data_IF_440267822439
#
_entry.id   IF_440267822439
#
_cell.length_a   1.000
_cell.length_b   1.000
_cell.length_c   1.000
_cell.angle_alpha   90.00
_cell.angle_beta   90.00
_cell.angle_gamma   90.00
#
_symmetry.space_group_name_H-M   'P 1'
#
loop_
_entity.id
_entity.type
_entity.pdbx_description
1 polymer ?
#
# COMPACT_ATOMS: atom_id res chain seq x y z
N UNK A 1 -18.07 7.21 27.96
CA UNK A 1 -17.40 5.58 27.91
C UNK A 1 -17.48 5.08 26.43
N UNK A 2 -16.05 4.91 26.49
CA UNK A 2 -15.44 4.01 25.37
C UNK A 2 -15.68 2.77 25.31
N UNK A 3 -16.62 2.62 23.79
CA UNK A 3 -17.15 1.04 23.61
C UNK A 3 -16.42 0.03 22.91
N UNK A 4 -15.61 -1.28 23.88
CA UNK A 4 -15.36 -2.17 23.12
C UNK A 4 -16.36 -2.75 22.15
N UNK A 5 -15.57 -3.07 21.00
CA UNK A 5 -16.68 -3.74 20.08
C UNK A 5 -15.34 -5.05 19.28
N UNK A 6 -16.24 -6.27 18.91
CA UNK A 6 -15.79 -7.15 19.28
C UNK A 6 -15.90 -8.07 17.80
N UNK A 7 -15.93 -7.19 16.80
CA UNK A 7 -16.06 -7.74 15.20
C UNK A 7 -14.51 -8.53 14.77
N UNK A 8 -13.65 -7.86 15.27
CA UNK A 8 -12.26 -8.23 14.76
C UNK A 8 -12.11 -9.66 15.63
N UNK A 9 -12.00 -9.84 16.58
CA UNK A 9 -11.69 -11.11 17.60
C UNK A 9 -13.00 -12.47 16.87
N UNK A 10 -14.43 -11.87 16.43
CA UNK A 10 -15.15 -12.88 16.53
C UNK A 10 -15.15 -13.07 14.83
N UNK A 11 -14.22 -12.49 13.68
CA UNK A 11 -14.04 -12.22 12.65
C UNK A 11 -12.95 -13.17 11.91
N UNK A 12 -11.86 -12.34 12.74
CA UNK A 12 -10.44 -12.90 12.32
C UNK A 12 -10.43 -14.33 12.07
N UNK A 13 -9.49 -14.09 10.76
CA UNK A 13 -8.89 -15.68 10.15
C UNK A 13 -7.93 -15.47 9.99
N UNK A 14 -6.88 -16.45 10.87
CA UNK A 14 -5.30 -16.27 11.41
C UNK A 14 -5.12 -16.68 10.02
N UNK A 15 -4.50 -16.40 8.87
CA UNK A 15 -3.40 -17.45 8.04
C UNK A 15 -2.39 -17.83 8.35
N UNK A 16 -2.03 -18.16 9.10
CA UNK A 16 -1.23 -19.12 10.02
C UNK A 16 -1.21 -20.38 10.46
N UNK A 17 -3.17 -20.45 10.73
CA UNK A 17 -3.89 -21.36 10.49
C UNK A 17 -4.73 -22.04 9.69
N UNK A 18 -4.63 -20.72 8.80
CA UNK A 18 -5.44 -21.14 7.63
C UNK A 18 -4.62 -22.09 6.75
N UNK A 19 -5.67 -23.47 6.16
CA UNK A 19 -5.43 -24.32 5.41
C UNK A 19 -5.57 -23.81 3.69
N UNK A 20 -3.79 -23.32 3.16
CA UNK A 20 -4.24 -22.84 1.95
C UNK A 20 -3.46 -23.75 0.73
N UNK A 21 -3.70 -24.25 -0.19
CA UNK A 21 -3.03 -25.14 -1.32
C UNK A 21 -2.31 -24.37 -2.36
N UNK A 22 -1.72 -24.38 -2.68
CA UNK A 22 -0.77 -24.05 -3.73
C UNK A 22 -1.10 -24.74 -4.57
N UNK A 23 -0.95 -23.99 -6.00
CA UNK A 23 -0.76 -25.38 -7.15
C UNK A 23 0.67 -25.25 -7.17
N UNK A 24 0.58 -26.81 -7.84
CA UNK A 24 2.43 -27.15 -8.26
C UNK A 24 2.80 -26.03 -8.90
N UNK A 25 2.32 -25.54 -9.91
CA UNK A 25 3.00 -24.32 -10.91
C UNK A 25 2.61 -23.27 -9.94
N UNK A 26 3.91 -22.59 -9.06
CA UNK A 26 3.49 -21.79 -8.71
C UNK A 26 3.25 -20.28 -9.30
N UNK A 27 2.64 -19.24 -9.50
CA UNK A 27 2.29 -18.10 -10.14
C UNK A 27 2.85 -17.21 -9.75
N UNK A 28 3.47 -15.93 -10.15
CA UNK A 28 4.14 -14.97 -10.20
C UNK A 28 3.59 -13.98 -9.74
N UNK A 29 3.47 -13.11 -8.73
CA UNK A 29 2.63 -12.32 -8.64
C UNK A 29 2.77 -10.99 -8.94
N UNK A 30 2.74 -9.98 -9.74
CA UNK A 30 2.92 -8.15 -9.99
C UNK A 30 1.69 -7.48 -9.67
N UNK A 31 1.89 -6.91 -8.17
CA UNK A 31 0.76 -6.38 -7.33
C UNK A 31 1.47 -4.70 -7.50
N UNK A 32 0.75 -3.80 -8.38
CA UNK A 32 0.45 -2.66 -8.61
C UNK A 32 -0.38 -1.36 -7.90
N UNK A 33 0.10 -0.84 -6.74
CA UNK A 33 -0.80 -0.09 -5.86
C UNK A 33 -0.77 1.59 -6.90
N UNK A 34 -1.96 1.97 -7.39
CA UNK A 34 -2.32 3.44 -7.69
C UNK A 34 -2.51 4.04 -6.54
N UNK A 35 -1.43 5.08 -6.11
CA UNK A 35 -1.79 6.00 -5.27
C UNK A 35 -2.68 6.47 -5.57
N UNK A 36 -3.89 7.20 -4.68
CA UNK A 36 -5.14 7.68 -4.40
C UNK A 36 -6.05 7.57 -5.62
N UNK A 37 -5.87 6.25 -6.69
CA UNK A 37 -7.05 5.95 -7.47
C UNK A 37 -8.36 4.78 -7.60
N UNK A 38 -9.13 6.22 -7.32
CA UNK A 38 -10.16 5.92 -7.55
C UNK A 38 -11.02 5.31 -8.77
N UNK A 39 -11.99 4.41 -8.53
CA UNK A 39 -13.33 4.50 -9.45
C UNK A 39 -14.18 5.60 -9.97
N UNK A 40 -14.34 6.17 -8.88
CA UNK A 40 -15.04 7.55 -8.97
C UNK A 40 -14.47 8.56 -10.29
N UNK A 41 -13.42 8.84 -10.79
CA UNK A 41 -12.66 9.76 -11.57
C UNK A 41 -13.44 8.76 -13.13
N UNK A 42 -14.00 8.03 -13.46
CA UNK A 42 -14.77 7.76 -14.52
C UNK A 42 -15.60 8.54 -14.94
N UNK A 43 -16.05 8.28 -15.77
CA UNK A 43 -17.57 8.99 -15.96
C UNK A 43 -18.73 8.35 -16.06
N UNK A 44 -19.74 8.93 -15.72
CA UNK A 44 -21.19 8.53 -15.40
C UNK A 44 -21.63 7.15 -16.06
N UNK A 45 -21.22 7.52 -16.75
CA UNK A 45 -22.03 5.97 -18.08
C UNK A 45 -21.02 4.42 -18.16
N UNK A 46 -19.85 5.04 -17.12
CA UNK A 46 -18.66 3.87 -17.24
C UNK A 46 -18.83 3.37 -15.42
N UNK A 47 -19.87 4.13 -14.57
CA UNK A 47 -19.70 3.74 -13.05
C UNK A 47 -19.20 4.83 -12.41
N UNK A 48 -18.57 5.70 -12.94
CA UNK A 48 -17.71 7.27 -12.22
C UNK A 48 -18.79 8.59 -11.96
N UNK A 49 -18.54 8.91 -11.61
CA UNK A 49 -18.77 10.37 -10.50
C UNK A 49 -18.21 11.46 -11.72
N UNK A 50 -18.23 11.58 -12.79
CA UNK A 50 -17.59 12.54 -13.54
C UNK A 50 -18.29 13.10 -15.25
N UNK A 51 -18.55 13.85 -15.62
CA UNK A 51 -18.63 13.86 -17.25
C UNK A 51 -17.91 13.50 -18.11
N UNK A 52 -16.89 14.10 -17.52
CA UNK A 52 -15.58 13.22 -18.41
C UNK A 52 -14.77 11.99 -17.83
N UNK A 53 -14.64 11.39 -18.36
CA UNK A 53 -13.36 10.07 -17.91
C UNK A 53 -12.23 10.30 -17.72
N UNK A 54 -11.18 10.30 -16.40
CA UNK A 54 -9.89 11.06 -16.57
C UNK A 54 -9.53 9.63 -16.78
N UNK A 55 -9.77 8.35 -16.60
CA UNK A 55 -9.02 6.91 -16.46
C UNK A 55 -9.95 6.02 -17.76
N UNK A 56 -10.26 6.47 -18.91
CA UNK A 56 -10.31 5.51 -20.09
C UNK A 56 -9.75 4.26 -20.08
N UNK A 57 -8.36 4.68 -19.85
CA UNK A 57 -7.16 3.45 -20.22
C UNK A 57 -7.65 2.27 -19.32
N UNK A 58 -7.72 2.99 -18.15
CA UNK A 58 -8.05 2.12 -16.86
C UNK A 58 -9.22 1.45 -17.09
N UNK A 59 -10.21 2.52 -17.35
CA UNK A 59 -11.94 1.88 -17.48
C UNK A 59 -12.08 0.62 -18.17
N UNK A 60 -11.17 0.63 -19.46
CA UNK A 60 -11.22 -0.51 -20.70
C UNK A 60 -10.61 -1.41 -19.55
N UNK A 61 -9.32 -1.18 -19.31
CA UNK A 61 -8.88 -2.51 -19.17
C UNK A 61 -9.74 -3.37 -18.10
N UNK A 62 -10.16 -2.86 -16.86
CA UNK A 62 -11.07 -2.84 -16.29
C UNK A 62 -12.45 -3.85 -16.81
N UNK A 63 -12.72 -3.44 -17.91
CA UNK A 63 -14.02 -4.53 -18.48
C UNK A 63 -13.17 -5.25 -19.35
N UNK A 64 -12.16 -5.21 -19.45
CA UNK A 64 -11.29 -6.58 -20.31
C UNK A 64 -11.01 -7.42 -19.73
N UNK A 65 -11.40 -6.96 -18.54
CA UNK A 65 -10.63 -8.32 -17.24
C UNK A 65 -11.38 -8.42 -15.79
N UNK A 66 -10.95 -9.44 -15.40
CA UNK A 66 -11.94 -9.45 -13.96
C UNK A 66 -11.59 -7.86 -12.88
N UNK A 67 -12.21 -7.60 -12.43
CA UNK A 67 -12.90 -6.41 -11.73
C UNK A 67 -14.11 -6.19 -11.18
N UNK A 68 -13.75 -6.18 -9.45
CA UNK A 68 -15.23 -6.17 -8.65
C UNK A 68 -15.53 -4.92 -8.39
N UNK A 69 -16.92 -4.72 -8.60
CA UNK A 69 -17.69 -3.76 -8.29
C UNK A 69 -18.65 -3.94 -7.34
N UNK A 70 -18.99 -2.13 -6.74
CA UNK A 70 -20.15 -2.21 -5.82
C UNK A 70 -21.54 -2.21 -6.62
N UNK A 71 -21.21 -2.38 -8.25
CA UNK A 71 -22.54 -1.70 -9.25
C UNK A 71 -22.30 -2.98 -10.58
N UNK A 72 -23.38 -2.42 -11.59
CA UNK A 72 -23.23 -3.09 -12.73
C UNK A 72 -22.09 -2.74 -13.37
N UNK A 73 -21.80 -1.34 -13.35
CA UNK A 73 -20.41 -0.88 -13.93
C UNK A 73 -19.26 -0.66 -13.05
N UNK A 74 -17.82 0.35 -13.41
CA UNK A 74 -16.82 0.24 -12.57
C UNK A 74 -17.43 0.69 -11.46
N UNK A 75 -16.86 -0.03 -10.77
CA UNK A 75 -16.97 0.37 -9.42
C UNK A 75 -15.60 -0.07 -8.36
N UNK A 76 -15.80 -0.33 -7.18
CA UNK A 76 -14.34 -1.18 -6.14
C UNK A 76 -14.99 -1.08 -4.66
N UNK A 77 -14.03 -1.20 -3.87
CA UNK A 77 -14.04 -1.32 -2.45
C UNK A 77 -14.01 -0.56 -1.91
N UNK A 78 -14.53 -0.54 -0.60
CA UNK A 78 -14.85 0.28 -0.06
C UNK A 78 -13.69 0.50 1.26
N UNK A 79 -12.48 2.01 0.90
CA UNK A 79 -11.79 1.99 2.21
C UNK A 79 -12.34 2.33 3.41
N UNK A 80 -12.45 1.39 4.10
CA UNK A 80 -12.84 1.41 5.79
C UNK A 80 -12.09 2.71 6.34
N UNK A 81 -12.76 2.86 7.72
CA UNK A 81 -11.27 3.61 8.74
C UNK A 81 -10.34 2.80 8.99
N UNK A 82 -9.04 3.69 9.40
CA UNK A 82 -7.60 2.93 9.23
C UNK A 82 -7.03 2.28 7.93
N UNK A 83 -7.71 2.78 6.87
CA UNK A 83 -7.06 2.00 5.39
C UNK A 83 -6.85 3.14 4.77
N UNK A 84 -7.29 4.63 5.07
CA UNK A 84 -7.75 5.82 4.44
C UNK A 84 -6.08 6.48 4.31
N UNK A 85 -4.81 6.28 3.70
CA UNK A 85 -3.36 6.44 4.03
C UNK A 85 -2.48 5.44 3.36
N UNK A 86 -1.68 5.35 2.96
CA UNK A 86 -0.61 4.86 2.13
C UNK A 86 -0.83 3.37 2.54
N UNK A 87 0.14 3.79 3.99
CA UNK A 87 0.76 2.47 4.56
C UNK A 87 -0.22 1.96 5.04
N UNK A 88 -2.05 2.59 5.23
CA UNK A 88 -3.06 1.89 5.65
C UNK A 88 -4.02 1.15 5.15
N UNK A 89 -3.90 1.79 3.51
CA UNK A 89 -4.41 0.57 2.30
C UNK A 89 -3.21 0.01 2.09
N UNK A 90 -2.45 -0.54 1.99
CA UNK A 90 -1.43 -1.26 1.93
C UNK A 90 -1.54 -2.64 2.88
N UNK A 91 -1.93 -2.51 3.87
CA UNK A 91 -2.00 -3.12 5.38
C UNK A 91 -3.32 -3.57 5.36
N UNK A 92 -4.12 -2.80 4.96
CA UNK A 92 -5.55 -3.99 4.66
C UNK A 92 -5.41 -4.44 3.13
N UNK A 93 -4.79 -4.51 2.89
CA UNK A 93 -4.82 -5.17 1.31
C UNK A 93 -4.17 -6.92 1.39
N UNK A 94 -3.30 -6.61 2.57
CA UNK A 94 -2.05 -7.72 2.94
C UNK A 94 -1.97 -8.11 3.68
N UNK A 95 -3.08 -8.00 5.24
CA UNK A 95 -3.23 -8.20 5.79
C UNK A 95 -4.65 -8.62 6.45
N UNK A 96 -5.47 -7.65 5.66
CA UNK A 96 -7.02 -8.41 6.08
C UNK A 96 -7.87 -7.19 7.45
N UNK A 97 -6.76 -6.47 7.78
CA UNK A 97 -7.01 -5.57 8.88
C UNK A 97 -6.88 -4.52 8.63
N UNK A 98 -7.54 -3.06 8.84
CA UNK A 98 -7.01 -1.73 9.50
C UNK A 98 -6.49 -1.51 10.00
N UNK A 99 -5.56 -0.21 9.91
CA UNK A 99 -4.51 0.00 10.57
C UNK A 99 -4.78 1.02 11.72
N UNK A 100 -5.23 -0.02 12.68
CA UNK A 100 -5.98 0.95 14.09
C UNK A 100 -5.00 0.88 15.27
N UNK A 101 -4.00 1.78 15.16
CA UNK A 101 -3.18 2.10 16.18
C UNK A 101 -3.52 3.31 17.13
N UNK A 102 -3.04 3.37 18.02
CA UNK A 102 -2.96 4.54 19.43
C UNK A 102 -2.12 5.66 18.90
N UNK A 103 -1.49 5.27 17.57
CA UNK A 103 -0.33 6.33 17.41
C UNK A 103 -0.65 6.84 16.01
N UNK A 104 0.17 8.19 15.68
CA UNK A 104 0.05 8.82 14.09
C UNK A 104 0.25 8.14 13.43
N UNK A 105 -0.67 8.21 12.16
CA UNK A 105 -0.41 7.49 11.30
C UNK A 105 0.29 6.81 10.28
N UNK A 106 1.28 8.19 10.08
CA UNK A 106 2.61 7.26 9.37
C UNK A 106 3.71 7.06 10.90
N UNK A 107 3.49 6.67 12.09
CA UNK A 107 4.56 6.83 13.33
C UNK A 107 5.08 5.36 13.09
N UNK A 108 4.42 4.32 12.80
CA UNK A 108 5.29 3.06 12.49
C UNK A 108 6.47 2.84 11.84
N UNK A 109 7.02 4.05 11.25
CA UNK A 109 7.79 4.18 10.65
C UNK A 109 8.95 4.42 11.93
N UNK A 110 8.64 5.06 12.91
CA UNK A 110 9.53 5.05 14.36
C UNK A 110 9.37 3.52 15.08
N UNK A 111 9.13 2.53 15.08
CA UNK A 111 8.87 1.10 15.55
C UNK A 111 9.88 0.24 14.72
N UNK A 112 10.90 -0.10 15.85
CA UNK A 112 11.35 -1.56 15.68
C UNK A 112 10.63 -2.64 14.59
N UNK A 113 9.47 -2.86 15.16
CA UNK A 113 9.01 -3.91 14.05
C UNK A 113 7.27 -3.29 13.74
N UNK A 114 7.11 -4.33 13.11
CA UNK A 114 5.53 -4.05 12.53
C UNK A 114 4.64 -4.77 13.01
N UNK A 115 4.24 -4.96 14.14
CA UNK A 115 3.26 -6.04 14.22
C UNK A 115 3.75 -7.50 13.72
N UNK A 116 4.55 -8.20 14.60
CA UNK A 116 5.42 -9.07 14.22
C UNK A 116 4.39 -10.37 14.42
N UNK A 117 3.51 -10.19 15.68
CA UNK A 117 2.55 -11.38 15.28
C UNK A 117 1.75 -12.07 14.55
N UNK A 118 1.36 -11.11 13.57
CA UNK A 118 0.23 -10.69 12.20
C UNK A 118 1.21 -11.95 11.32
N UNK A 119 0.01 -12.33 10.49
CA UNK A 119 0.46 -13.00 9.01
C UNK A 119 -0.06 -12.26 7.96
N UNK A 120 0.60 -11.86 7.01
CA UNK A 120 0.37 -10.94 5.82
C UNK A 120 0.72 -11.66 4.22
N UNK A 121 -0.36 -11.47 3.63
CA UNK A 121 0.18 -11.75 2.12
C UNK A 121 1.98 -11.86 2.32
N UNK A 122 2.68 -11.10 2.40
CA UNK A 122 4.18 -11.52 2.54
C UNK A 122 4.76 -12.42 2.88
N UNK A 123 4.02 -12.77 4.48
CA UNK A 123 4.45 -14.23 4.92
C UNK A 123 4.16 -15.09 4.49
N UNK A 124 3.04 -15.29 3.66
CA UNK A 124 2.23 -16.32 2.73
C UNK A 124 3.19 -17.05 1.94
N UNK A 125 3.62 -16.24 1.53
CA UNK A 125 4.15 -15.98 0.41
C UNK A 125 5.80 -16.28 -0.02
N UNK A 126 6.36 -15.71 1.72
CA UNK A 126 7.72 -16.34 1.69
C UNK A 126 8.41 -17.50 2.28
N UNK A 127 6.91 -17.87 3.14
CA UNK A 127 6.54 -19.39 3.31
C UNK A 127 6.61 -20.51 2.00
N UNK A 128 6.33 -19.89 0.79
CA UNK A 128 6.19 -20.54 -0.42
C UNK A 128 7.26 -20.37 -1.04
N UNK A 129 8.45 -20.21 -0.64
CA UNK A 129 9.72 -19.73 -1.75
C UNK A 129 9.82 -18.53 -2.68
N UNK A 130 8.53 -17.75 -2.64
CA UNK A 130 8.68 -16.56 -3.15
C UNK A 130 9.88 -15.68 -2.70
N UNK A 131 10.23 -14.61 -4.02
CA UNK A 131 11.51 -14.23 -4.04
C UNK A 131 10.16 -12.53 -3.72
N UNK A 132 10.91 -11.45 -3.00
CA UNK A 132 9.71 -10.66 -2.45
C UNK A 132 10.30 -8.98 -2.77
N UNK A 133 9.80 -7.84 -3.53
CA UNK A 133 10.29 -6.82 -3.67
C UNK A 133 9.60 -5.88 -3.50
N UNK A 134 9.83 -4.87 -3.07
CA UNK A 134 9.00 -3.46 -2.95
C UNK A 134 9.65 -2.59 -3.92
N UNK A 135 9.39 -1.92 -4.76
CA UNK A 135 9.60 -1.30 -5.99
C UNK A 135 9.06 0.34 -5.56
N UNK A 136 9.47 1.12 -5.67
CA UNK A 136 8.84 2.73 -5.70
C UNK A 136 10.04 3.76 -5.61
N UNK A 137 9.59 4.94 -5.95
CA UNK A 137 10.31 5.65 -6.71
C UNK A 137 10.29 6.66 -5.38
N UNK A 138 9.75 6.58 -4.18
CA UNK A 138 9.77 7.55 -3.32
C UNK A 138 11.01 6.63 -1.96
N UNK A 139 10.68 7.59 -0.94
CA UNK A 139 11.61 6.41 -0.01
C UNK A 139 10.80 5.46 1.38
N UNK A 140 11.33 4.24 0.88
CA UNK A 140 10.51 3.23 1.80
C UNK A 140 10.56 3.38 2.99
N UNK A 141 11.05 4.27 4.09
CA UNK A 141 10.94 4.35 5.49
C UNK A 141 9.54 4.71 5.71
N UNK A 142 9.28 5.93 5.02
CA UNK A 142 7.96 6.70 4.95
C UNK A 142 6.82 5.87 5.15
N UNK A 143 6.10 6.30 6.36
CA UNK A 143 4.97 5.96 6.77
C UNK A 143 5.30 4.76 7.37
N UNK A 144 6.28 3.52 7.89
CA UNK A 144 6.91 2.11 8.25
C UNK A 144 6.71 1.11 7.08
N UNK A 145 6.46 1.43 5.82
CA UNK A 145 6.41 0.94 4.52
C UNK A 145 7.51 -0.19 4.29
N UNK A 146 8.98 -0.29 4.77
CA UNK A 146 10.17 -0.85 4.84
C UNK A 146 9.92 -1.64 5.94
N UNK A 147 10.03 -1.47 7.51
CA UNK A 147 9.48 -1.72 8.16
C UNK A 147 8.50 -2.89 8.00
N UNK A 148 7.30 -2.84 7.53
CA UNK A 148 6.24 -3.51 7.31
C UNK A 148 6.81 -4.90 5.99
N UNK A 149 7.87 -4.52 5.05
CA UNK A 149 7.40 -5.30 4.19
C UNK A 149 8.95 -6.19 4.18
N UNK A 150 9.80 -5.55 5.44
CA UNK A 150 11.13 -6.46 5.67
C UNK A 150 10.89 -7.57 6.58
N UNK A 151 9.98 -6.96 7.51
CA UNK A 151 9.57 -8.45 8.67
C UNK A 151 8.27 -9.08 8.19
N UNK A 152 7.30 -8.41 7.51
CA UNK A 152 6.51 -9.64 6.96
C UNK A 152 6.81 -9.85 5.38
N UNK A 153 7.80 -11.12 5.23
CA UNK A 153 8.26 -11.64 3.73
C UNK A 153 9.41 -11.28 3.17
N UNK A 154 10.28 -10.60 4.15
CA UNK A 154 12.04 -10.48 3.57
C UNK A 154 11.96 -9.66 2.25
N UNK A 155 10.85 -8.83 2.14
CA UNK A 155 11.15 -8.35 1.14
C UNK A 155 12.07 -7.00 0.50
N UNK A 156 13.24 -7.48 -0.60
CA UNK A 156 14.02 -6.10 -1.11
C UNK A 156 13.12 -4.70 -1.52
N UNK A 157 14.02 -4.14 -0.71
CA UNK A 157 13.23 -2.73 -0.62
C UNK A 157 14.09 -2.04 -2.25
N UNK A 158 13.49 -1.94 -2.89
CA UNK A 158 14.46 -0.86 -4.26
C UNK A 158 13.41 0.10 -4.77
N UNK A 159 13.92 1.00 -3.81
CA UNK A 159 12.97 2.39 -3.20
C UNK A 159 14.57 3.73 -4.15
N UNK A 160 13.84 4.97 -3.67
CA UNK A 160 14.30 6.69 -4.14
C UNK A 160 16.23 6.18 -4.01
N UNK A 161 16.22 5.75 -2.28
CA UNK A 161 17.81 5.20 -2.36
C UNK A 161 18.48 4.19 -3.31
N UNK A 162 17.84 3.32 -3.26
CA UNK A 162 17.91 2.19 -4.16
C UNK A 162 18.59 3.05 -5.42
N UNK A 163 17.60 3.55 -6.04
CA UNK A 163 17.98 3.84 -7.39
C UNK A 163 19.01 4.64 -7.50
N UNK A 164 19.63 5.69 -6.63
CA UNK A 164 20.30 6.19 -6.63
C UNK A 164 22.08 5.54 -6.24
N UNK A 165 22.02 4.47 -5.24
CA UNK A 165 22.73 3.32 -5.11
C UNK A 165 23.07 2.54 -6.39
N UNK A 166 21.94 2.16 -7.10
CA UNK A 166 22.56 1.13 -8.53
C UNK A 166 22.80 2.61 -10.14
N UNK A 167 22.45 4.15 -9.82
CA UNK A 167 22.77 4.93 -10.83
C UNK A 167 22.27 5.36 -11.32
N UNK A 168 20.98 4.92 -11.20
CA UNK A 168 19.59 5.37 -12.06
C UNK A 168 19.12 6.13 -12.02
N UNK A 169 19.48 6.95 -11.03
CA UNK A 169 19.22 8.86 -11.01
C UNK A 169 20.67 9.45 -10.15
N UNK A 170 20.74 10.88 -10.73
CA UNK A 170 21.59 11.47 -10.09
C UNK A 170 21.23 11.79 -8.50
N UNK A 171 22.41 11.76 -7.58
CA UNK A 171 22.67 11.94 -6.29
C UNK A 171 21.36 13.48 -6.19
N UNK A 172 21.37 14.41 -6.38
CA UNK A 172 20.54 15.49 -6.35
C UNK A 172 18.93 15.84 -6.88
N UNK A 173 18.56 14.29 -7.74
CA UNK A 173 17.58 14.27 -8.64
C UNK A 173 16.32 13.95 -7.79
N UNK A 174 15.37 14.73 -7.32
CA UNK A 174 14.27 14.99 -6.37
C UNK A 174 13.23 15.51 -6.97
N UNK A 175 12.01 15.00 -7.57
CA UNK A 175 11.28 15.55 -8.17
C UNK A 175 9.78 15.90 -7.59
N UNK A 176 9.04 14.72 -7.18
CA UNK A 176 7.88 14.71 -6.26
C UNK A 176 8.28 14.26 -5.07
N UNK A 177 8.05 12.94 -4.84
CA UNK A 177 8.01 12.31 -3.64
C UNK A 177 9.15 11.07 -3.68
N UNK A 178 10.24 11.43 -4.42
CA UNK A 178 11.42 10.79 -4.94
C UNK A 178 11.88 11.26 -6.76
N UNK A 179 11.81 10.22 -7.12
CA UNK A 179 11.94 9.97 -8.87
C UNK A 179 9.81 9.53 -9.61
N UNK A 180 9.74 10.85 -10.46
CA UNK A 180 8.93 10.36 -11.46
C UNK A 180 8.00 8.53 -11.55
N UNK A 181 6.96 9.06 -11.66
CA UNK A 181 5.98 7.47 -12.14
C UNK A 181 6.56 7.29 -13.51
N UNK A 182 6.67 7.81 -14.73
CA UNK A 182 7.80 7.54 -15.83
C UNK A 182 8.73 6.85 -15.50
N UNK A 183 10.11 7.06 -14.70
CA UNK A 183 11.14 6.66 -14.55
C UNK A 183 10.64 5.56 -13.43
N UNK A 184 9.70 4.97 -13.03
CA UNK A 184 9.68 3.98 -12.55
C UNK A 184 8.94 2.95 -12.82
N UNK A 185 8.23 3.37 -14.35
CA UNK A 185 7.92 2.34 -14.99
C UNK A 185 8.99 1.92 -15.85
N UNK A 186 9.40 2.99 -16.13
CA UNK A 186 10.81 2.75 -16.84
C UNK A 186 11.98 1.36 -16.16
N UNK A 187 12.42 1.59 -14.98
CA UNK A 187 13.06 1.50 -14.23
C UNK A 187 12.85 -0.42 -13.89
N UNK A 188 11.16 -0.71 -13.53
CA UNK A 188 10.56 -1.89 -12.78
C UNK A 188 10.85 -2.75 -14.29
N UNK A 189 10.26 -2.19 -15.87
CA UNK A 189 10.58 -3.20 -16.92
C UNK A 189 11.96 -3.97 -16.86
N UNK A 190 13.22 -2.90 -16.70
CA UNK A 190 14.40 -3.44 -16.58
C UNK A 190 14.82 -4.44 -15.57
N UNK A 191 14.33 -4.02 -14.12
CA UNK A 191 14.49 -4.89 -12.75
C UNK A 191 13.35 -6.17 -13.22
N UNK A 192 11.99 -6.08 -13.73
CA UNK A 192 11.31 -7.74 -13.88
C UNK A 192 12.40 -8.32 -14.88
N UNK A 193 12.42 -7.92 -15.75
CA UNK A 193 13.33 -8.20 -16.76
C UNK A 193 14.49 -9.41 -15.84
N UNK A 194 15.31 -8.61 -15.54
CA UNK A 194 16.23 -9.31 -14.58
C UNK A 194 16.06 -10.43 -13.27
N UNK A 195 14.52 -9.70 -12.34
CA UNK A 195 14.28 -11.31 -11.98
C UNK A 195 13.43 -12.52 -12.32
N UNK A 196 12.82 -12.14 -13.43
CA UNK A 196 12.05 -13.18 -14.16
C UNK A 196 13.22 -14.04 -14.55
N UNK A 197 14.37 -13.49 -14.97
CA UNK A 197 15.75 -14.60 -15.84
C UNK A 197 15.91 -15.41 -14.67
N UNK A 198 16.30 -14.71 -13.54
CA UNK A 198 16.10 -16.00 -12.40
C UNK A 198 15.38 -17.53 -12.15
N UNK A 199 13.99 -16.90 -13.15
CA UNK A 199 13.39 -18.63 -12.72
C UNK A 199 12.97 -19.24 -11.62
N UNK A 200 12.78 -18.43 -10.29
CA UNK A 200 11.71 -18.53 -9.31
C UNK A 200 10.66 -17.91 -9.03
N UNK A 201 9.56 -18.39 -8.66
CA UNK A 201 8.18 -17.31 -8.13
C UNK A 201 9.20 -16.31 -7.72
N UNK A 202 8.65 -15.08 -8.09
CA UNK A 202 8.39 -13.89 -7.48
C UNK A 202 6.91 -13.02 -7.16
N UNK A 203 7.25 -11.91 -6.11
CA UNK A 203 6.22 -10.87 -6.03
C UNK A 203 6.59 -9.58 -6.13
N UNK A 204 6.36 -9.07 -7.30
CA UNK A 204 6.85 -7.72 -7.05
C UNK A 204 5.83 -6.62 -7.36
N UNK A 205 5.98 -5.93 -6.19
CA UNK A 205 4.97 -4.84 -5.54
C UNK A 205 5.31 -3.78 -5.86
N UNK A 206 4.64 -2.81 -6.40
CA UNK A 206 4.85 -1.44 -7.02
C UNK A 206 3.85 -0.34 -6.10
N UNK A 207 4.45 0.91 -5.78
CA UNK A 207 3.36 2.08 -5.75
C UNK A 207 4.21 3.07 -6.32
N UNK A 208 2.85 3.97 -7.20
CA UNK A 208 2.98 5.10 -7.93
C UNK A 208 2.83 6.56 -6.96
N UNK A 209 3.78 7.45 -7.39
CA UNK A 209 3.37 8.48 -6.48
C UNK A 209 2.89 10.02 -7.30
N UNK A 210 2.96 9.74 -8.54
CA UNK A 210 2.26 10.97 -8.63
C UNK A 210 0.77 11.52 -8.81
N UNK A 211 -0.25 10.48 -8.66
CA UNK A 211 -1.39 10.92 -8.24
C UNK A 211 -1.74 11.21 -6.91
N UNK A 212 -0.57 11.24 -5.97
CA UNK A 212 -0.53 11.55 -4.55
C UNK A 212 -0.76 13.34 -4.31
N UNK A 213 -2.04 13.90 -3.65
CA UNK A 213 -2.34 15.04 -3.58
C UNK A 213 -1.38 16.25 -2.71
N UNK A 214 -1.29 17.07 -3.12
CA UNK A 214 -1.80 17.90 -3.68
C UNK A 214 -2.55 18.10 -5.38
N UNK A 215 -2.88 18.23 -6.25
CA UNK A 215 -3.01 18.22 -7.64
C UNK A 215 -1.96 17.52 -8.39
N UNK A 216 -1.34 16.33 -7.96
CA UNK A 216 -0.56 15.66 -8.22
C UNK A 216 0.64 16.18 -8.99
N UNK A 217 1.60 15.43 -9.67
CA UNK A 217 2.93 15.96 -10.43
C UNK A 217 2.63 15.43 -11.90
N UNK A 218 2.76 16.56 -12.51
CA UNK A 218 2.83 16.59 -13.85
C UNK A 218 3.92 16.68 -14.62
N UNK A 219 4.22 15.15 -15.29
CA UNK A 219 5.49 14.75 -16.09
C UNK A 219 5.22 15.25 -17.41
N UNK A 220 6.83 15.20 -17.91
CA UNK A 220 6.81 15.40 -19.53
C UNK A 220 6.02 14.46 -20.53
N UNK A 221 5.31 13.66 -20.30
CA UNK A 221 4.29 12.35 -20.92
C UNK A 221 2.61 12.83 -20.73
N UNK A 222 2.84 14.00 -19.61
CA UNK A 222 1.17 14.67 -19.48
C UNK A 222 0.35 15.60 -20.54
N UNK A 223 -0.82 15.45 -20.75
CA UNK A 223 -0.60 15.77 -21.93
C UNK A 223 -1.67 17.16 -21.26
N UNK A 224 -1.18 18.16 -21.99
CA UNK A 224 -1.40 19.67 -21.51
C UNK A 224 -2.80 20.25 -22.21
N UNK A 225 -3.15 19.83 -23.28
CA UNK A 225 -4.45 19.59 -24.38
C UNK A 225 -5.30 18.95 -23.52
N UNK A 226 -5.39 18.38 -22.58
CA UNK A 226 -6.73 17.44 -22.37
C UNK A 226 -7.54 18.16 -21.32
N UNK A 227 -6.90 19.18 -20.75
CA UNK A 227 -7.37 19.91 -19.26
C UNK A 227 -6.48 21.32 -18.55
N UNK A 228 -7.17 22.03 -19.65
CA UNK A 228 -6.38 23.89 -19.23
C UNK A 228 -6.50 24.08 -17.60
N UNK A 229 -7.58 23.52 -17.10
CA UNK A 229 -8.03 24.00 -15.96
C UNK A 229 -7.91 23.03 -14.55
N UNK A 230 -7.59 21.54 -14.86
CA UNK A 230 -7.25 20.60 -13.53
C UNK A 230 -6.08 19.84 -13.65
N UNK A 231 -5.09 20.57 -13.50
CA UNK A 231 -3.81 19.67 -12.98
C UNK A 231 -4.24 18.30 -12.85
N UNK A 232 -5.04 17.92 -11.51
CA UNK A 232 -4.96 16.52 -10.82
C UNK A 232 -5.72 15.63 -11.89
N UNK A 233 -6.52 16.05 -12.93
CA UNK A 233 -6.93 15.24 -13.71
C UNK A 233 -5.86 15.23 -14.77
N UNK A 234 -5.72 15.61 -15.31
CA UNK A 234 -4.91 15.71 -16.25
C UNK A 234 -3.51 14.83 -15.81
N UNK A 235 -3.06 14.73 -14.66
CA UNK A 235 -2.25 13.70 -13.83
C UNK A 235 -2.78 12.06 -14.03
N UNK A 236 -4.28 12.40 -13.50
CA UNK A 236 -5.10 10.67 -13.29
C UNK A 236 -4.92 10.33 -14.90
N UNK A 237 -4.98 11.12 -15.88
CA UNK A 237 -5.56 10.80 -17.23
C UNK A 237 -3.74 10.07 -17.65
N UNK A 238 -3.06 10.90 -17.64
CA UNK A 238 -1.85 10.45 -17.64
C UNK A 238 -1.09 8.80 -17.31
N UNK A 239 -1.60 9.24 -15.81
CA UNK A 239 -1.30 7.81 -15.29
C UNK A 239 -2.23 6.47 -15.87
N UNK A 240 -3.29 6.36 -16.36
CA UNK A 240 -4.40 5.97 -17.07
C UNK A 240 -3.62 5.25 -17.96
N UNK A 241 -2.57 6.26 -18.57
CA UNK A 241 -1.68 5.69 -19.86
C UNK A 241 -0.62 4.92 -19.91
N UNK A 242 0.56 5.57 -18.78
CA UNK A 242 1.34 4.85 -18.30
C UNK A 242 1.50 3.21 -17.97
N UNK A 243 0.00 3.39 -16.84
CA UNK A 243 -0.20 1.97 -16.10
C UNK A 243 -0.60 0.80 -17.26
N UNK A 244 -1.21 1.39 -18.34
CA UNK A 244 -1.87 0.74 -19.11
C UNK A 244 -1.23 -0.03 -20.48
N UNK A 245 -0.25 1.14 -20.66
CA UNK A 245 1.22 1.00 -21.24
C UNK A 245 2.21 -0.17 -20.84
N UNK A 246 2.77 0.00 -19.40
CA UNK A 246 3.10 -1.00 -18.76
C UNK A 246 2.71 -2.35 -18.31
N UNK A 247 1.28 -2.39 -18.53
CA UNK A 247 0.33 -3.65 -18.27
C UNK A 247 0.23 -4.70 -19.56
N UNK A 248 0.83 -3.76 -20.79
CA UNK A 248 0.99 -3.94 -22.26
C UNK A 248 2.42 -4.66 -22.33
N UNK A 249 3.62 -4.10 -21.88
CA UNK A 249 4.56 -4.26 -22.34
C UNK A 249 4.64 -6.09 -21.28
N UNK A 250 4.10 -5.83 -20.24
CA UNK A 250 4.45 -7.50 -19.10
C UNK A 250 3.71 -8.43 -20.32
N UNK A 251 2.44 -8.27 -20.91
CA UNK A 251 1.58 -8.88 -21.37
C UNK A 251 2.69 -9.04 -22.63
N UNK A 252 3.65 -9.34 -23.15
CA UNK A 252 4.44 -9.74 -23.90
C UNK A 252 5.58 -9.93 -23.34
N UNK A 253 5.93 -10.62 -22.41
CA UNK A 253 7.17 -10.92 -21.85
C UNK A 253 6.93 -12.22 -21.73
N UNK A 254 8.05 -13.15 -21.42
CA UNK A 254 7.42 -14.70 -21.80
C UNK A 254 7.50 -15.45 -20.25
N UNK A 255 7.35 -14.21 -18.70
CA UNK A 255 6.64 -14.38 -18.14
C UNK A 255 5.31 -14.45 -17.46
N UNK A 256 4.47 -13.73 -18.44
CA UNK A 256 3.09 -13.18 -18.32
C UNK A 256 2.57 -13.99 -18.12
N UNK A 257 2.73 -15.52 -18.81
CA UNK A 257 1.60 -16.29 -18.67
C UNK A 257 1.77 -17.22 -17.37
N UNK A 258 2.37 -17.00 -16.60
CA UNK A 258 2.81 -17.66 -15.10
C UNK A 258 2.57 -16.57 -14.12
N UNK A 259 2.02 -15.32 -14.68
CA UNK A 259 1.68 -14.43 -13.68
C UNK A 259 0.44 -13.57 -13.82
N UNK A 260 -0.32 -13.35 -12.67
CA UNK A 260 -1.35 -12.82 -12.11
C UNK A 260 -0.91 -11.26 -11.91
N UNK A 261 -1.48 -10.70 -12.50
CA UNK A 261 -1.32 -8.75 -12.42
C UNK A 261 -2.66 -8.50 -11.20
N UNK A 262 -2.07 -7.81 -10.47
CA UNK A 262 -3.21 -6.90 -9.79
C UNK A 262 -3.23 -5.49 -9.23
N UNK A 263 -3.97 -5.32 -9.86
CA UNK A 263 -3.93 -3.57 -10.07
C UNK A 263 -4.95 -2.78 -9.25
N UNK A 264 -4.27 -1.86 -8.02
CA UNK A 264 -5.21 -1.49 -6.92
C UNK A 264 -5.29 -0.12 -6.35
N UNK A 265 -5.92 1.16 -6.61
CA UNK A 265 -6.02 2.05 -5.14
C UNK A 265 -5.62 1.71 -3.89
N UNK A 266 -4.89 2.29 -3.69
CA UNK A 266 -4.36 2.05 -2.31
C UNK A 266 -5.32 2.69 -1.19
N UNK A 267 -5.88 3.79 -1.69
CA UNK A 267 -7.12 4.81 -0.54
C UNK A 267 -7.42 5.72 -1.72
N UNK A 268 -8.92 6.21 -1.46
CA UNK A 268 -9.29 7.71 -1.92
C UNK A 268 -8.76 8.93 -1.75
N UNK A 269 -8.48 9.47 -2.65
CA UNK A 269 -7.86 11.00 -2.57
C UNK A 269 -7.84 11.40 -1.47
N UNK A 270 -7.12 12.51 -0.99
CA UNK A 270 -7.26 13.30 -0.01
C UNK A 270 -7.53 14.78 -0.30
N UNK A 271 -6.87 15.16 -2.28
CA UNK A 271 -7.11 16.13 -2.80
C UNK A 271 -8.67 16.74 -2.37
N UNK A 272 -9.13 17.79 -1.68
CA UNK A 272 -10.20 18.32 -1.38
C UNK A 272 -11.05 18.34 -2.65
N UNK A 273 -10.57 19.57 -3.26
CA UNK A 273 -11.12 20.06 -4.36
C UNK A 273 -11.50 19.44 -5.57
N UNK A 274 -10.72 18.32 -5.38
CA UNK A 274 -11.21 17.81 -7.24
C UNK A 274 -12.60 16.83 -7.10
N UNK A 275 -12.94 16.42 -6.03
CA UNK A 275 -14.41 15.57 -5.75
C UNK A 275 -14.82 16.80 -5.29
N UNK A 276 -14.97 17.61 -5.26
CA UNK A 276 -16.31 18.54 -4.66
C UNK A 276 -17.56 18.76 -4.87
N UNK A 277 -17.70 19.02 -6.67
CA UNK A 277 -18.65 19.03 -7.26
C UNK A 277 -19.26 17.72 -7.62
N UNK A 278 -18.82 16.86 -7.37
CA UNK A 278 -19.68 15.38 -7.41
C UNK A 278 -20.58 15.34 -7.15
N UNK A 279 -22.02 14.40 -6.98
CA UNK A 279 -22.81 13.63 -6.61
C UNK A 279 -22.60 13.44 -4.99
N UNK A 280 -23.32 14.04 -4.34
CA UNK A 280 -23.45 14.08 -3.08
C UNK A 280 -23.42 12.15 -2.10
N UNK A 281 -24.14 11.80 -3.33
CA UNK A 281 -24.71 9.96 -2.73
C UNK A 281 -23.72 9.75 -3.73
N UNK A 282 -22.91 9.65 -4.20
CA UNK A 282 -21.90 9.34 -5.11
C UNK A 282 -20.81 8.48 -3.61
N UNK A 283 -20.93 6.41 -3.81
CA UNK A 283 -20.47 5.97 -3.13
C UNK A 283 -18.76 5.83 -3.52
N UNK A 284 -17.69 6.46 -3.28
CA UNK A 284 -16.43 6.66 -3.48
C UNK A 284 -15.69 5.25 -3.26
N UNK A 285 -15.29 4.80 -4.46
CA UNK A 285 -14.63 3.10 -4.01
C UNK A 285 -13.14 3.42 -4.71
N UNK A 286 -12.32 2.72 -4.31
CA UNK A 286 -10.87 2.22 -4.92
C UNK A 286 -10.96 1.61 -6.23
N UNK A 287 -10.41 2.01 -7.30
CA UNK A 287 -10.06 1.26 -8.78
C UNK A 287 -9.32 -0.20 -8.08
N UNK A 288 -10.04 -1.38 -8.72
CA UNK A 288 -8.91 -2.95 -8.43
C UNK A 288 -9.29 -2.68 -10.40
N UNK A 289 -8.53 -4.06 -10.77
CA UNK A 289 -8.57 -5.11 -11.72
C UNK A 289 -7.46 -6.22 -11.40
N UNK A 290 -8.19 -7.43 -11.70
CA UNK A 290 -7.11 -8.69 -11.47
C UNK A 290 -7.07 -8.86 -13.17
N UNK A 291 -5.69 -9.08 -13.94
CA UNK A 291 -5.24 -9.35 -14.95
C UNK A 291 -4.50 -11.54 -14.89
N UNK A 292 -4.92 -11.94 -15.92
CA UNK A 292 -4.78 -13.02 -15.85
C UNK A 292 -4.67 -13.79 -14.62
N UNK A 293 -5.96 -13.75 -14.40
CA UNK A 293 -6.12 -14.61 -12.84
C UNK A 293 -6.18 -16.17 -13.13
N UNK A 294 -5.90 -16.73 -12.31
CA UNK A 294 -6.17 -18.05 -12.16
C UNK A 294 -7.29 -18.70 -12.35
N UNK A 295 -8.27 -18.25 -12.04
CA UNK A 295 -9.65 -18.45 -11.37
C UNK A 295 -10.53 -17.30 -12.25
N UNK A 296 -11.81 -18.06 -12.27
CA UNK A 296 -13.15 -16.96 -12.50
C UNK A 296 -13.91 -16.58 -11.37
N UNK A 297 -14.62 -15.48 -11.20
CA UNK A 297 -15.23 -14.80 -10.14
C UNK A 297 -16.57 -15.72 -10.07
N UNK A 298 -17.55 -16.19 -9.26
CA UNK A 298 -18.48 -16.73 -9.36
C UNK A 298 -19.58 -14.91 -9.44
N UNK A 299 -19.45 -14.39 -8.79
CA UNK A 299 -19.96 -12.87 -8.84
C UNK A 299 -18.79 -11.85 -8.78
N UNK A 300 -19.24 -11.14 -9.89
CA UNK A 300 -18.24 -10.31 -10.03
C UNK A 300 -18.38 -8.43 -9.68
N UNK A 301 -19.69 -8.50 -10.11
CA UNK A 301 -20.39 -6.94 -10.27
C UNK A 301 -21.72 -7.37 -8.52
N UNK A 302 -21.68 -6.00 -8.25
CA UNK A 302 -22.93 -5.43 -7.04
C UNK A 302 -22.40 -6.30 -6.30
N UNK A 303 -21.04 -6.76 -6.17
CA UNK A 303 -20.60 -6.60 -4.51
C UNK A 303 -20.08 -5.37 -3.19
N UNK A 304 -20.90 -5.51 -2.31
CA UNK A 304 -20.30 -5.00 -1.23
C UNK A 304 -18.99 -5.63 -0.34
N UNK A 305 -17.92 -4.79 -0.62
CA UNK A 305 -16.36 -5.00 0.05
C UNK A 305 -15.61 -4.16 0.19
N UNK A 306 -14.99 -4.30 1.45
CA UNK A 306 -13.72 -3.76 1.85
C UNK A 306 -12.29 -3.90 0.33
N UNK A 307 -11.57 -2.84 1.00
CA UNK A 307 -9.66 -2.90 0.02
C UNK A 307 -9.17 -4.48 1.06
N UNK A 308 -9.78 -4.85 2.77
CA UNK A 308 -9.52 -5.85 3.53
C UNK A 308 -9.73 -6.91 2.75
N UNK A 309 -10.69 -7.30 1.81
CA UNK A 309 -11.22 -8.46 0.96
C UNK A 309 -10.06 -8.53 0.00
N UNK A 310 -9.19 -8.05 -0.43
CA UNK A 310 -8.57 -8.07 -1.70
C UNK A 310 -7.29 -8.96 -1.57
N UNK A 311 -7.00 -9.27 0.00
CA UNK A 311 -5.67 -9.96 0.88
C UNK A 311 -6.09 -11.79 -0.06
N UNK A 312 -7.36 -12.07 0.60
CA UNK A 312 -7.74 -13.74 -0.03
C UNK A 312 -7.75 -13.51 -1.62
N UNK A 313 -8.35 -12.48 -2.04
CA UNK A 313 -8.60 -12.63 -3.45
C UNK A 313 -7.46 -12.43 -4.77
N UNK A 314 -6.03 -11.93 -3.67
CA UNK A 314 -5.01 -11.54 -4.54
C UNK A 314 -4.32 -13.67 -4.73
N UNK A 315 -5.05 -13.68 -3.60
CA UNK A 315 -4.08 -15.29 -3.24
C UNK A 315 -4.89 -16.34 -4.11
N UNK A 316 -6.08 -16.30 -4.71
CA UNK A 316 -7.22 -16.91 -4.90
C UNK A 316 -6.83 -16.81 -6.46
N UNK A 317 -6.68 -15.65 -6.94
CA UNK A 317 -6.45 -15.20 -8.50
C UNK A 317 -5.08 -15.38 -9.03
N UNK A 318 -4.29 -16.06 -7.91
CA UNK A 318 -2.64 -16.79 -8.31
C UNK A 318 -3.23 -18.38 -8.25
N UNK A 319 -4.30 -18.70 -7.70
CA UNK A 319 -4.48 -19.93 -7.61
C UNK A 319 -4.66 -21.17 -6.78
N UNK A 320 -4.39 -20.37 -5.78
CA UNK A 320 -4.50 -20.66 -3.82
C UNK A 320 -5.89 -21.10 -3.64
N UNK A 321 -5.74 -22.12 -3.22
CA UNK A 321 -7.10 -22.30 -2.42
C UNK A 321 -7.33 -22.11 -1.10
N UNK A 322 -8.08 -21.59 -0.55
CA UNK A 322 -8.65 -21.29 1.00
C UNK A 322 -9.39 -21.60 1.38
N UNK A 323 -9.15 -22.62 2.36
CA UNK A 323 -10.30 -23.15 3.22
C UNK A 323 -11.49 -22.45 4.18
N UNK A 324 -12.35 -22.48 3.50
CA UNK A 324 -13.32 -21.44 4.74
C UNK A 324 -13.43 -19.88 3.32
N UNK A 325 -12.44 -20.08 2.56
CA UNK A 325 -12.36 -18.59 1.43
C UNK A 325 -12.09 -17.37 2.45
N UNK A 326 -11.27 -17.08 3.57
CA UNK A 326 -11.26 -16.07 4.37
C UNK A 326 -10.17 -15.95 5.14
N UNK A 327 -9.49 -14.86 5.24
CA UNK A 327 -8.26 -14.22 5.87
C UNK A 327 -8.09 -13.44 5.98
N UNK A 328 -7.74 -13.21 7.63
CA UNK A 328 -7.61 -11.50 8.43
C UNK A 328 -9.45 -11.74 8.66
N UNK A 329 -9.72 -10.17 8.10
CA UNK A 329 -11.43 -9.96 8.10
C UNK A 329 -11.83 -9.93 6.48
N UNK A 330 -11.04 -10.14 5.86
CA UNK A 330 -11.26 -10.62 4.64
C UNK A 330 -12.28 -11.65 3.80
N UNK A 331 -12.73 -11.62 2.59
CA UNK A 331 -13.39 -12.64 1.78
C UNK A 331 -12.52 -12.72 0.69
N UNK A 332 -12.65 -13.81 0.21
CA UNK A 332 -12.04 -14.35 -1.79
C UNK A 332 -13.43 -13.72 -1.96
N UNK A 333 -12.86 -12.84 -3.15
CA UNK A 333 -14.06 -12.32 -3.97
C UNK A 333 -14.89 -13.14 -4.85
N UNK A 334 -13.09 -14.24 -5.32
CA UNK A 334 -14.04 -15.19 -6.34
C UNK A 334 -15.12 -16.44 -5.69
N UNK A 335 -14.81 -16.29 -4.80
CA UNK A 335 -15.90 -18.04 -4.09
C UNK A 335 -17.50 -17.56 -4.04
N UNK A 336 -17.81 -16.25 -4.50
CA UNK A 336 -19.17 -16.32 -4.47
C UNK A 336 -19.65 -16.06 -2.73
N UNK A 337 -19.00 -16.93 -1.55
CA UNK A 337 -18.77 -16.25 -0.60
C UNK A 337 -19.65 -14.71 0.20
N UNK A 338 -20.16 -13.85 1.31
CA UNK A 338 -20.68 -12.77 1.30
C UNK A 338 -19.35 -12.27 2.19
N UNK A 339 -18.75 -11.62 2.12
CA UNK A 339 -18.22 -10.38 3.00
C UNK A 339 -18.74 -9.91 3.57
N UNK A 340 -17.63 -9.38 4.75
CA UNK A 340 -18.83 -8.77 6.26
C UNK A 340 -19.40 -8.30 5.76
N UNK A 341 -19.14 -7.33 4.92
CA UNK A 341 -19.84 -5.65 4.31
C UNK A 341 -21.46 -6.45 4.04
N UNK A 342 -21.22 -7.27 3.30
CA UNK A 342 -22.15 -7.83 3.06
C UNK A 342 -23.26 -8.55 3.78
N UNK A 343 -22.84 -9.09 4.80
CA UNK A 343 -23.58 -9.88 5.60
C UNK A 343 -24.07 -8.82 7.03
N UNK A 344 -23.26 -7.65 7.22
CA UNK A 344 -24.03 -6.43 8.40
C UNK A 344 -24.14 -5.37 7.76
N UNK A 345 -23.81 -5.05 6.01
CA UNK A 345 -23.98 -3.78 5.42
C UNK A 345 -22.51 -2.87 6.06
N UNK A 346 -22.52 -1.90 5.25
CA UNK A 346 -20.73 -1.42 5.37
C UNK A 346 -21.04 -0.48 6.29
N UNK A 347 -22.10 0.53 6.21
CA UNK A 347 -22.02 1.22 7.61
C UNK A 347 -21.99 0.66 8.84
N UNK A 348 -22.49 -0.69 9.22
CA UNK A 348 -22.51 -0.86 10.06
C UNK A 348 -20.64 -1.77 10.53
N UNK A 349 -20.34 -1.89 9.49
CA UNK A 349 -18.80 -2.88 9.31
C UNK A 349 -17.95 -1.45 9.83
N UNK A 350 -17.98 -0.22 9.03
CA UNK A 350 -17.25 0.61 9.75
C UNK A 350 -17.12 1.60 10.84
N UNK A 351 -18.12 1.63 11.07
CA UNK A 351 -18.94 1.78 12.41
C UNK A 351 -18.30 0.87 13.77
N UNK A 352 -18.56 0.04 13.38
CA UNK A 352 -17.67 -1.30 14.33
C UNK A 352 -16.34 -1.10 14.21
N UNK A 353 -15.47 -1.10 13.41
CA UNK A 353 -14.15 -0.95 13.25
C UNK A 353 -13.42 0.41 13.75
N UNK A 354 -14.26 1.63 13.97
CA UNK A 354 -14.13 2.67 14.45
C UNK A 354 -14.13 2.11 15.86
N UNK A 355 -14.53 1.52 16.47
CA UNK A 355 -14.72 1.41 18.35
C UNK A 355 -13.24 0.62 18.42
N UNK A 356 -13.23 0.52 19.94
CA UNK A 356 -11.90 -0.05 20.21
C UNK A 356 -12.28 -1.70 20.11
N UNK A 357 -10.99 -2.06 20.01
CA UNK A 357 -10.74 -3.62 20.20
C UNK A 357 -9.61 -3.77 20.50
N UNK A 358 -10.27 -4.85 21.41
CA UNK A 358 -9.21 -5.79 22.59
C UNK A 358 -7.82 -6.62 21.56
N UNK A 359 -8.54 -6.92 20.37
CA UNK A 359 -7.31 -7.33 19.55
C UNK A 359 -6.54 -6.37 19.02
N UNK A 360 -6.21 -4.99 18.70
CA UNK A 360 -5.44 -3.85 18.47
C UNK A 360 -4.85 -3.56 19.74
N UNK A 361 -5.95 -3.09 20.61
CA UNK A 361 -4.79 -3.21 22.04
C UNK A 361 -3.22 -3.69 22.08
N UNK A 362 -3.96 -5.48 22.55
CA UNK A 362 -2.93 -6.64 22.16
C UNK A 362 -1.72 -6.04 21.09
N UNK A 363 -2.20 -5.86 20.30
CA UNK A 363 -1.05 -5.46 19.22
C UNK A 363 -0.10 -4.63 19.70
N UNK A 364 -0.57 -3.56 20.47
CA UNK A 364 -0.31 -2.00 20.56
C UNK A 364 0.91 -2.40 21.59
N UNK A 365 0.80 -3.27 22.43
CA UNK A 365 1.72 -3.89 23.60
C UNK A 365 2.74 -4.10 23.58
N UNK A 366 2.91 -4.73 21.92
CA UNK A 366 4.20 -5.16 21.31
C UNK A 366 4.80 -4.00 20.75
N UNK A 367 4.38 -2.77 20.57
CA UNK A 367 4.84 -1.46 20.28
C UNK A 367 6.25 -1.11 20.81
N UNK A 368 7.42 -1.11 20.04
CA UNK A 368 8.49 -0.27 20.54
C UNK A 368 9.20 0.34 19.71
N UNK A 369 8.79 1.60 20.31
CA UNK A 369 9.02 3.37 19.33
C UNK A 369 10.88 2.67 19.74
N UNK A 370 11.92 2.81 18.61
CA UNK A 370 13.11 3.76 18.43
C UNK A 370 13.19 5.30 19.41
N UNK A 371 12.18 5.80 18.54
CA UNK A 371 11.92 7.25 18.67
C UNK A 371 10.94 7.87 19.44
N UNK A 372 10.60 8.48 19.93
CA UNK A 372 9.51 8.96 20.72
C UNK A 372 9.39 10.47 21.54
N UNK A 373 8.77 11.05 21.12
CA UNK A 373 8.52 13.13 21.14
C UNK A 373 7.06 12.68 22.08
N UNK A 374 8.44 14.15 23.16
CA UNK A 374 7.50 14.60 24.41
C UNK A 374 7.23 16.33 24.28
N UNK A 375 6.66 17.09 25.33
CA UNK A 375 6.84 18.26 25.34
C UNK A 375 8.34 18.91 25.06
N UNK A 376 9.45 18.16 25.23
CA UNK A 376 10.82 18.95 25.99
C UNK A 376 11.41 18.43 24.39
N UNK A 377 10.99 17.64 24.01
CA UNK A 377 11.46 17.37 22.46
C UNK A 377 11.61 15.91 22.01
N UNK A 378 12.88 14.94 21.39
CA UNK A 378 12.79 13.91 20.86
C UNK A 378 13.36 13.09 21.86
N UNK A 379 13.12 12.14 22.10
CA UNK A 379 14.17 10.66 23.14
C UNK A 379 14.43 9.33 22.30
N UNK A 380 15.49 8.45 22.15
CA UNK A 380 15.71 7.54 21.43
C UNK A 380 16.20 6.62 22.64
N UNK A 381 14.92 5.21 22.22
CA UNK A 381 15.24 4.30 23.30
C UNK A 381 16.71 3.35 21.91
N UNK A 382 17.47 2.58 23.17
CA UNK A 382 18.09 1.90 23.07
C UNK A 382 17.55 0.30 22.79
N UNK A 383 17.00 -0.19 21.63
CA UNK A 383 16.50 -1.92 22.36
C UNK A 383 17.55 -2.46 22.76
N UNK A 384 18.38 -2.33 22.29
CA UNK A 384 19.48 -3.70 22.86
C UNK A 384 19.74 -3.51 24.43
N UNK A 385 19.61 -2.42 24.83
CA UNK A 385 20.12 -2.68 26.13
C UNK A 385 18.94 -1.92 27.53
N UNK A 386 17.90 -2.21 26.80
CA UNK A 386 16.57 -1.76 27.10
C UNK A 386 16.72 -0.27 27.70
N UNK A 387 17.02 0.63 27.57
CA UNK A 387 16.90 1.91 28.45
C UNK A 387 17.10 3.24 26.97
N UNK A 388 16.55 4.19 27.58
CA UNK A 388 17.18 5.77 26.91
C UNK A 388 18.40 6.26 26.74
N UNK A 389 18.61 6.78 25.62
CA UNK A 389 19.99 7.21 25.45
C UNK A 389 20.07 8.47 26.41
N UNK A 390 21.24 8.65 26.86
CA UNK A 390 21.44 9.90 27.80
C UNK A 390 23.06 10.45 27.62
N UNK A 391 23.53 11.43 26.82
CA UNK A 391 24.83 12.19 27.02
C UNK A 391 26.01 11.03 25.88
N UNK A 392 25.17 10.71 24.92
CA UNK A 392 25.55 10.21 23.58
C UNK A 392 25.00 10.27 22.45
N UNK A 393 26.05 9.62 21.62
CA UNK A 393 25.62 9.87 20.11
C UNK A 393 24.76 8.66 19.54
N UNK A 394 23.78 8.54 19.09
CA UNK A 394 22.81 7.47 18.45
C UNK A 394 23.05 7.98 16.98
N UNK A 395 23.38 6.21 16.36
CA UNK A 395 23.39 6.73 15.10
C UNK A 395 21.84 5.63 14.30
N UNK A 396 20.99 7.02 14.20
CA UNK A 396 19.92 6.15 13.04
C UNK A 396 18.88 7.72 12.95
N UNK A 397 18.14 7.50 11.34
CA UNK A 397 17.31 8.55 11.10
C UNK A 397 16.30 8.12 11.23
N UNK A 398 15.23 8.61 12.08
CA UNK A 398 13.75 8.32 11.94
C UNK A 398 13.31 9.12 10.41
N UNK A 399 14.12 10.17 10.04
CA UNK A 399 13.52 10.97 8.80
C UNK A 399 14.24 10.56 7.79
N UNK A 400 15.28 9.16 8.10
CA UNK A 400 15.80 9.12 7.06
C UNK A 400 15.03 8.63 5.28
N UNK A 401 13.83 9.14 5.48
CA UNK A 401 12.93 9.19 3.66
C UNK A 401 13.37 10.70 3.19
N UNK A 402 14.36 11.22 3.53
CA UNK A 402 14.95 12.11 2.81
C UNK A 402 16.54 11.95 2.62
N UNK A 403 16.66 11.13 3.01
CA UNK A 403 18.48 10.78 3.14
C UNK A 403 18.85 9.61 3.45
N UNK A 404 19.42 9.01 2.43
CA UNK A 404 19.99 7.81 2.66
C UNK A 404 21.61 7.86 3.79
N UNK A 405 21.87 9.18 3.86
CA UNK A 405 23.05 8.62 4.99
C UNK A 405 22.72 8.45 5.96
N UNK A 406 23.22 7.66 6.83
CA UNK A 406 23.30 7.53 8.21
C UNK A 406 23.48 8.57 8.92
N UNK A 407 22.41 9.03 9.96
CA UNK A 407 22.59 10.41 10.39
C UNK A 407 22.91 10.48 11.83
N UNK A 408 23.44 10.95 12.47
CA UNK A 408 23.83 10.59 13.74
C UNK A 408 23.65 12.27 14.87
N UNK A 409 22.78 11.76 15.66
CA UNK A 409 22.33 12.62 16.97
C UNK A 409 22.95 12.85 18.44
N UNK A 410 23.50 13.82 18.56
CA UNK A 410 23.51 13.50 19.77
C UNK A 410 22.37 13.63 20.98
N UNK A 411 22.27 12.82 21.98
CA UNK A 411 21.42 12.88 23.23
C UNK A 411 22.08 13.22 24.20
N UNK A 412 21.33 14.87 24.84
CA UNK A 412 21.69 15.34 25.63
C UNK A 412 21.70 14.65 27.06
N UNK A 413 22.61 15.57 28.21
CA UNK A 413 21.99 14.72 29.50
C UNK A 413 20.87 14.19 30.20
N UNK A 414 19.63 15.14 29.45
CA UNK A 414 18.33 14.66 30.14
C UNK A 414 17.58 14.10 29.00
N UNK A 415 18.44 13.47 28.21
CA UNK A 415 17.57 12.24 27.37
C UNK A 415 17.48 13.10 26.29
N UNK A 416 17.47 14.05 25.31
CA UNK A 416 16.95 14.89 24.60
C UNK A 416 17.63 14.68 23.33
N UNK A 417 17.50 14.86 22.26
CA UNK A 417 18.03 14.86 20.63
C UNK A 417 18.60 16.52 21.01
N UNK A 418 19.58 16.98 20.56
CA UNK A 418 19.58 18.63 20.44
C UNK A 418 19.25 18.63 19.04
N UNK A 419 18.73 19.81 19.40
CA UNK A 419 18.59 21.10 18.34
C UNK A 419 19.22 22.38 18.18
N UNK A 420 20.21 22.48 16.74
CA UNK A 420 21.02 23.72 16.84
C UNK A 420 22.46 23.05 17.25
N UNK A 421 23.06 24.47 16.86
CA UNK A 421 24.49 24.36 17.66
C UNK A 421 24.93 23.72 19.13
N UNK A 422 25.73 22.91 19.83
CA UNK A 422 26.32 23.15 20.51
C UNK A 422 27.30 22.25 20.73
N UNK A 423 28.15 22.77 21.90
CA UNK A 423 29.40 22.15 21.94
C UNK A 423 29.47 20.75 22.95
N UNK A 424 30.55 19.97 22.15
CA UNK A 424 30.00 18.99 22.68
C UNK A 424 31.86 18.53 22.44
N UNK A 425 32.51 18.49 24.09
CA UNK A 425 33.60 17.87 24.42
C UNK A 425 34.64 18.73 23.28
N UNK A 426 34.43 20.15 23.51
CA UNK A 426 34.99 21.32 22.82
C UNK A 426 35.20 21.13 21.40
N UNK A 427 34.06 21.14 20.72
CA UNK A 427 33.78 21.42 19.44
C UNK A 427 32.33 21.82 19.12
N UNK A 428 32.19 22.08 17.99
CA UNK A 428 30.48 22.73 17.94
C UNK A 428 30.42 21.30 16.80
N UNK A 429 28.90 21.21 16.88
CA UNK A 429 28.39 20.69 15.57
C UNK A 429 26.83 20.98 15.76
#
# INVERSE_FOLDING_TARGET
QSTYNTIVEDNYVDPARAKMTFPEQKRNLIYIYLESMESTYADKANGGAFDKNYIPELTQLAADNVSFSNSDLLGGGHSSVYTTWTIGGIFAQTSGLPLNTGIGRNEMAYQESFFPEINTLGDVLADEGYKQYFFIGSIGAFGGRENYFKEHGDYEIDDYNWAQEQGLIPEDYYEWWGYEDEKLFAFAKDRLTQIAAEGEPFNFTMLTADTHFEDGYPCELCDEENDGDNQYGMVLHCSSKQVTEFVSWIQQQDFYDNTTIVISGDHPTMDADFCENIDADFQRTVYNVIINSAVQPQQEKNRTFTTMDMFPTTLASMGVTIEGDRLGLGTNLFSGEQTLAEQMGYEELNDALSQKSKFFEKMEENLNPVWTKDENGWKFYIAEEDRYAKGEWVTNNPHRYQSDTEQKYYIDADGYAVQGWKLINGKWY
#
